data_IF_363249370217
#
_entry.id   IF_363249370217
#
_cell.length_a   1.000
_cell.length_b   1.000
_cell.length_c   1.000
_cell.angle_alpha   90.00
_cell.angle_beta   90.00
_cell.angle_gamma   90.00
#
_symmetry.space_group_name_H-M   'P 1'
#
loop_
_entity.id
_entity.type
_entity.pdbx_description
1 polymer ?
#
# COMPACT_ATOMS: atom_id res chain seq x y z
N UNK A 1 10.02 -29.33 33.35
CA UNK A 1 10.92 -30.91 32.57
C UNK A 1 10.24 -30.36 31.21
N UNK A 2 11.33 -30.12 30.39
CA UNK A 2 10.66 -29.99 28.67
C UNK A 2 10.47 -31.09 28.27
N UNK A 3 9.42 -31.58 27.62
CA UNK A 3 9.02 -33.35 26.83
C UNK A 3 9.82 -33.17 26.11
N UNK A 4 10.79 -33.76 25.72
CA UNK A 4 11.36 -34.54 24.69
C UNK A 4 11.01 -35.66 23.97
N UNK A 5 10.09 -34.93 22.82
CA UNK A 5 9.76 -35.90 21.90
C UNK A 5 10.86 -36.35 21.40
N UNK A 6 10.36 -38.03 21.58
CA UNK A 6 11.25 -39.31 20.83
C UNK A 6 11.06 -39.26 18.75
N UNK A 7 11.85 -39.77 18.43
CA UNK A 7 12.22 -39.40 16.70
C UNK A 7 11.36 -40.81 16.21
N UNK A 8 10.50 -41.69 16.88
CA UNK A 8 9.45 -42.85 16.74
C UNK A 8 8.43 -42.05 16.94
N UNK A 9 7.87 -40.84 17.88
CA UNK A 9 7.10 -40.91 18.43
C UNK A 9 5.82 -40.52 17.36
N UNK A 10 4.30 -40.37 17.52
CA UNK A 10 3.78 -39.54 16.58
C UNK A 10 4.31 -37.83 16.32
N UNK A 11 3.48 -37.50 15.09
CA UNK A 11 4.30 -36.26 14.70
C UNK A 11 3.06 -34.75 15.66
N UNK A 12 3.62 -34.17 16.23
CA UNK A 12 3.04 -32.75 17.28
C UNK A 12 1.85 -32.52 16.11
N UNK A 13 2.76 -32.30 14.66
CA UNK A 13 1.89 -31.71 13.69
C UNK A 13 0.72 -32.21 13.33
N UNK A 14 0.03 -33.30 13.97
CA UNK A 14 -1.24 -33.60 13.79
C UNK A 14 -0.92 -34.85 12.21
N UNK A 15 0.00 -35.03 11.41
CA UNK A 15 0.00 -35.29 10.15
C UNK A 15 -0.29 -36.81 10.19
N UNK A 16 -0.39 -37.87 11.52
CA UNK A 16 -0.13 -38.95 11.70
C UNK A 16 1.54 -39.73 11.63
N UNK A 17 2.26 -39.22 11.13
CA UNK A 17 3.69 -39.82 10.52
C UNK A 17 4.22 -40.15 11.72
N UNK A 18 5.69 -40.64 12.05
CA UNK A 18 6.36 -40.53 12.76
C UNK A 18 7.14 -39.31 12.74
N UNK A 19 7.89 -38.84 13.95
CA UNK A 19 8.21 -37.65 14.31
C UNK A 19 9.71 -37.60 13.04
N UNK A 20 10.65 -38.28 12.89
CA UNK A 20 11.73 -38.68 12.03
C UNK A 20 11.27 -38.76 10.42
N UNK A 21 9.82 -38.74 10.26
CA UNK A 21 9.55 -39.07 8.48
C UNK A 21 8.62 -37.28 8.34
N UNK A 22 8.46 -36.50 9.17
CA UNK A 22 7.91 -35.23 9.20
C UNK A 22 9.01 -34.24 9.59
N UNK A 23 8.38 -33.41 10.88
CA UNK A 23 8.92 -32.36 11.39
C UNK A 23 10.52 -32.87 11.92
N UNK A 24 11.09 -33.46 12.28
CA UNK A 24 12.39 -33.87 12.73
C UNK A 24 13.20 -33.97 11.50
N UNK A 25 12.79 -33.93 9.85
CA UNK A 25 13.57 -34.30 8.59
C UNK A 25 12.84 -32.68 7.86
N UNK A 26 12.18 -32.08 8.23
CA UNK A 26 11.97 -30.93 7.68
C UNK A 26 12.81 -29.97 8.56
N UNK A 27 13.11 -29.99 9.28
CA UNK A 27 14.67 -29.18 9.56
C UNK A 27 16.15 -29.70 8.79
N UNK A 28 15.97 -30.44 8.42
CA UNK A 28 17.41 -31.14 7.84
C UNK A 28 17.85 -31.12 5.84
N UNK A 29 15.95 -30.92 5.78
CA UNK A 29 15.44 -30.07 4.27
C UNK A 29 16.12 -28.47 4.11
N UNK A 30 16.46 -28.02 5.65
CA UNK A 30 16.15 -26.31 5.84
C UNK A 30 17.93 -26.34 6.05
N UNK A 31 18.94 -27.46 6.34
CA UNK A 31 19.93 -27.11 6.81
C UNK A 31 21.01 -27.72 6.22
N UNK A 32 20.68 -27.61 4.46
CA UNK A 32 21.95 -27.73 2.97
C UNK A 32 21.54 -26.30 2.61
N UNK A 33 21.91 -25.52 3.50
CA UNK A 33 22.41 -23.77 3.05
C UNK A 33 23.48 -24.34 2.07
N UNK A 34 23.18 -24.04 0.95
CA UNK A 34 23.71 -23.72 0.28
C UNK A 34 24.14 -21.90 0.36
N UNK A 35 25.76 -21.93 0.82
CA UNK A 35 25.66 -20.39 1.23
C UNK A 35 25.97 -20.25 -0.15
N UNK A 36 24.84 -19.30 -0.26
CA UNK A 36 24.88 -18.81 -1.80
C UNK A 36 26.32 -18.09 -2.04
N UNK A 37 27.07 -18.21 -2.81
CA UNK A 37 28.29 -17.60 -3.18
C UNK A 37 28.85 -16.32 -3.29
N UNK A 38 27.72 -15.79 -3.18
CA UNK A 38 27.91 -13.63 -3.31
C UNK A 38 27.22 -13.56 -1.57
N UNK A 39 26.80 -14.34 -0.92
CA UNK A 39 26.57 -14.12 0.40
C UNK A 39 27.89 -13.13 0.82
N UNK A 40 27.57 -11.96 1.81
CA UNK A 40 28.68 -11.51 1.94
C UNK A 40 29.43 -10.62 1.48
N UNK A 41 28.45 -10.16 0.19
CA UNK A 41 29.43 -9.51 -1.08
C UNK A 41 29.20 -7.95 -0.73
N UNK A 42 28.24 -7.46 -0.53
CA UNK A 42 27.95 -6.21 -0.01
C UNK A 42 28.53 -5.43 0.99
N UNK A 43 28.15 -6.28 2.45
CA UNK A 43 28.91 -6.42 3.50
C UNK A 43 30.34 -5.79 3.56
N UNK A 44 31.34 -6.89 3.10
CA UNK A 44 32.51 -6.87 2.11
C UNK A 44 33.04 -5.63 1.64
N UNK A 45 31.99 -5.27 1.05
CA UNK A 45 32.56 -3.94 -0.47
C UNK A 45 32.05 -2.62 0.43
N UNK A 46 31.35 -2.47 1.80
CA UNK A 46 30.51 -1.69 2.73
C UNK A 46 31.81 -1.72 3.90
N UNK A 47 31.95 -2.78 4.41
CA UNK A 47 33.35 -2.74 5.21
C UNK A 47 34.83 -2.28 4.74
N UNK A 48 34.88 -2.62 3.17
CA UNK A 48 36.04 -2.07 2.59
C UNK A 48 36.45 -0.54 2.02
N UNK A 49 35.07 -0.28 1.61
CA UNK A 49 34.62 1.31 1.45
C UNK A 49 34.85 2.00 2.81
N UNK A 50 34.37 1.23 3.91
CA UNK A 50 34.35 2.28 5.44
C UNK A 50 35.90 2.61 5.86
N UNK A 51 36.36 1.52 5.87
CA UNK A 51 38.07 1.46 6.59
C UNK A 51 38.61 2.00 5.39
N UNK A 52 38.80 2.07 4.23
CA UNK A 52 39.66 2.72 3.26
C UNK A 52 39.40 3.89 3.01
N UNK A 53 38.36 4.22 2.78
CA UNK A 53 37.68 5.70 2.21
C UNK A 53 36.59 6.22 2.77
N UNK A 54 36.13 5.90 4.34
CA UNK A 54 35.41 6.61 5.09
C UNK A 54 34.81 7.88 5.00
N UNK A 55 35.68 8.84 4.61
CA UNK A 55 35.65 10.29 4.41
C UNK A 55 35.14 10.49 3.01
N UNK A 56 35.34 10.06 2.08
CA UNK A 56 34.87 10.21 0.90
C UNK A 56 33.32 9.37 0.19
N UNK A 57 32.74 8.32 1.31
CA UNK A 57 31.87 7.59 1.08
C UNK A 57 31.00 8.85 2.29
N UNK A 58 31.39 9.51 3.21
CA UNK A 58 30.50 9.99 3.91
C UNK A 58 30.20 11.60 3.23
N UNK A 59 30.94 12.12 2.46
CA UNK A 59 30.71 13.29 1.40
C UNK A 59 29.48 12.86 0.43
N UNK A 60 30.04 11.41 -0.63
CA UNK A 60 28.93 10.86 -1.39
C UNK A 60 27.47 10.38 -0.57
N UNK A 61 27.62 10.17 0.21
CA UNK A 61 26.00 10.08 1.46
C UNK A 61 25.57 11.05 1.41
N UNK A 62 26.31 12.15 1.91
CA UNK A 62 25.58 13.88 2.19
C UNK A 62 24.91 14.20 1.27
N UNK A 63 25.47 13.89 -0.01
CA UNK A 63 25.54 14.35 -1.48
C UNK A 63 24.26 13.66 -2.25
N UNK A 64 24.29 12.51 -1.98
CA UNK A 64 23.02 11.29 -2.10
C UNK A 64 21.71 12.03 -1.33
N UNK A 65 21.56 11.70 -0.15
CA UNK A 65 20.40 12.23 0.76
C UNK A 65 19.95 13.53 0.48
N UNK A 66 20.72 14.81 0.77
CA UNK A 66 20.91 16.46 0.91
C UNK A 66 20.69 17.52 0.10
N UNK A 67 21.88 17.05 -0.91
CA UNK A 67 22.33 17.96 -2.24
C UNK A 67 20.96 18.85 -2.39
N UNK A 68 19.88 18.31 -2.62
CA UNK A 68 18.79 18.61 -3.31
C UNK A 68 17.53 19.15 -1.88
N UNK A 69 17.92 19.22 -1.07
CA UNK A 69 16.53 19.36 -0.05
C UNK A 69 17.05 20.62 0.22
N UNK A 70 16.01 21.42 0.66
CA UNK A 70 15.68 22.66 1.42
C UNK A 70 16.31 22.28 2.95
N UNK A 71 16.38 23.73 3.69
CA UNK A 71 16.95 23.14 5.22
C UNK A 71 15.74 22.34 5.65
N UNK A 72 14.32 23.14 5.77
CA UNK A 72 13.21 22.58 6.43
C UNK A 72 13.13 21.53 5.90
N UNK A 73 13.16 20.70 5.04
CA UNK A 73 13.10 19.21 4.69
C UNK A 73 14.18 18.01 4.89
N UNK A 74 15.92 18.61 4.88
CA UNK A 74 16.54 18.27 5.77
C UNK A 74 16.58 18.28 7.20
N UNK A 75 16.31 19.10 7.79
CA UNK A 75 15.84 18.94 9.64
C UNK A 75 14.37 18.26 9.65
N UNK A 76 13.27 18.26 8.54
CA UNK A 76 12.60 16.87 8.98
C UNK A 76 13.38 15.68 8.50
N UNK A 77 13.80 15.38 7.60
CA UNK A 77 14.52 14.15 7.32
C UNK A 77 15.52 13.64 8.63
N UNK A 78 15.87 14.59 9.25
CA UNK A 78 17.25 14.55 10.33
C UNK A 78 15.99 13.88 11.51
N UNK A 79 15.02 14.39 11.61
CA UNK A 79 13.99 14.00 12.65
C UNK A 79 13.37 12.81 12.95
N UNK A 80 13.87 12.13 11.96
CA UNK A 80 12.99 10.76 11.72
C UNK A 80 13.56 9.90 12.85
N UNK A 81 12.90 8.71 13.01
CA UNK A 81 13.41 7.62 13.92
C UNK A 81 14.94 6.89 13.56
N UNK A 82 15.13 5.59 14.52
CA UNK A 82 16.08 5.35 14.54
C UNK A 82 15.73 4.30 12.88
N UNK A 83 14.29 3.55 13.38
CA UNK A 83 14.36 2.06 12.72
C UNK A 83 14.39 2.96 11.06
N UNK A 84 13.72 3.93 10.92
CA UNK A 84 13.51 4.57 9.37
C UNK A 84 14.71 5.11 9.08
N UNK A 85 15.90 5.65 9.86
CA UNK A 85 17.27 5.82 9.16
C UNK A 85 17.86 4.76 9.24
N UNK A 86 17.38 3.49 9.67
CA UNK A 86 18.36 2.13 9.33
C UNK A 86 18.05 1.33 7.58
N UNK A 87 16.34 1.51 8.02
CA UNK A 87 16.73 1.71 6.21
C UNK A 87 16.74 2.68 5.06
N UNK A 88 16.67 3.86 5.36
CA UNK A 88 17.82 5.15 4.54
C UNK A 88 19.08 4.43 4.22
N UNK A 89 19.90 3.82 5.76
CA UNK A 89 21.11 3.99 5.56
C UNK A 89 21.28 2.33 4.37
N UNK A 90 20.50 1.56 4.33
CA UNK A 90 20.84 0.26 3.61
C UNK A 90 20.45 0.48 2.24
N UNK A 91 19.23 1.64 2.03
CA UNK A 91 19.27 1.85 0.46
C UNK A 91 20.19 3.11 -0.40
N UNK A 92 20.76 4.27 1.07
CA UNK A 92 21.41 4.86 0.22
C UNK A 92 22.88 4.08 -0.06
N UNK A 93 23.06 3.39 0.94
CA UNK A 93 24.20 2.45 0.56
C UNK A 93 24.05 1.15 -0.28
N UNK A 94 23.00 0.76 -0.78
CA UNK A 94 22.61 -0.10 -2.02
C UNK A 94 23.27 0.79 -3.34
N UNK A 95 22.61 2.01 -3.49
CA UNK A 95 22.51 3.26 -4.41
C UNK A 95 24.00 3.60 -4.60
N UNK A 96 24.94 3.77 -3.44
CA UNK A 96 26.37 4.04 -3.51
C UNK A 96 27.08 2.92 -4.16
N UNK A 97 26.75 2.20 -3.90
CA UNK A 97 27.62 0.74 -4.38
C UNK A 97 27.51 0.13 -6.23
N UNK A 98 25.70 0.25 -6.40
CA UNK A 98 25.68 0.30 -7.50
C UNK A 98 25.52 1.18 -8.08
N UNK A 99 24.92 2.74 -7.94
CA UNK A 99 25.05 3.92 -8.94
C UNK A 99 26.28 4.94 -8.48
N UNK A 100 26.84 4.85 -7.44
CA UNK A 100 27.27 6.14 -6.78
C UNK A 100 29.23 6.49 -7.07
N UNK A 101 29.31 7.14 -7.25
CA UNK A 101 30.94 8.13 -7.10
C UNK A 101 31.55 8.39 -5.99
N UNK A 102 32.43 8.14 -5.73
CA UNK A 102 33.32 9.08 -4.44
C UNK A 102 35.16 9.43 -5.20
N UNK A 103 35.28 10.34 -4.57
CA UNK A 103 36.53 11.11 -4.81
C UNK A 103 37.50 10.76 -4.23
N UNK A 104 38.36 9.57 -5.39
CA UNK A 104 39.68 8.77 -4.65
C UNK A 104 40.96 9.87 -5.28
N UNK A 105 41.95 9.93 -4.28
CA UNK A 105 42.82 10.73 -4.91
C UNK A 105 42.50 12.21 -5.68
N UNK A 106 41.91 13.02 -5.84
CA UNK A 106 41.05 13.81 -7.20
C UNK A 106 40.26 12.96 -8.07
N UNK A 107 40.19 11.85 -8.26
CA UNK A 107 38.86 12.01 -9.49
C UNK A 107 38.01 11.16 -8.92
N UNK A 108 36.74 11.64 -9.60
CA UNK A 108 35.44 11.07 -9.21
C UNK A 108 36.09 9.02 -9.86
N UNK A 109 35.13 8.20 -8.60
CA UNK A 109 35.70 6.66 -9.68
C UNK A 109 34.21 6.24 -9.63
N UNK A 110 33.54 5.20 -10.14
CA UNK A 110 32.28 4.54 -9.89
C UNK A 110 32.05 3.45 -9.04
N UNK A 111 31.73 3.41 -7.83
CA UNK A 111 32.10 2.42 -6.94
C UNK A 111 32.11 1.09 -7.08
N UNK A 112 30.83 0.66 -8.09
CA UNK A 112 31.15 -0.67 -8.50
C UNK A 112 32.27 -1.03 -8.97
N UNK A 113 32.99 -0.21 -10.35
CA UNK A 113 34.25 -0.32 -11.18
C UNK A 113 35.16 -0.78 -10.31
N UNK A 114 35.26 0.82 -9.19
CA UNK A 114 36.29 0.83 -8.52
C UNK A 114 36.25 -0.56 -7.08
N UNK A 115 35.46 -0.71 -6.51
CA UNK A 115 35.81 -2.53 -5.78
C UNK A 115 35.78 -3.50 -6.75
N UNK A 116 35.87 -3.43 -7.93
CA UNK A 116 36.27 -4.77 -9.16
C UNK A 116 38.01 -4.54 -9.69
N UNK A 117 38.69 -3.77 -8.96
CA UNK A 117 39.74 -3.04 -9.91
C UNK A 117 40.49 -3.54 -9.24
N UNK A 118 42.25 -3.60 -10.05
CA UNK A 118 43.30 -4.20 -8.52
C UNK A 118 43.87 -3.10 -7.33
N UNK A 119 43.26 -3.24 -6.59
CA UNK A 119 43.25 -2.70 -5.26
C UNK A 119 41.68 -2.85 -4.70
N UNK A 120 40.84 -2.93 -4.97
CA UNK A 120 39.72 -3.24 -4.41
C UNK A 120 39.55 -4.59 -3.23
N UNK A 121 38.33 -4.76 -2.88
CA UNK A 121 38.62 -6.18 -1.48
C UNK A 121 38.59 -7.50 -2.27
N UNK A 122 38.90 -8.50 -1.40
CA UNK A 122 39.14 -9.85 -2.09
C UNK A 122 37.68 -10.46 -1.84
N UNK A 123 37.25 -10.50 -3.51
CA UNK A 123 36.40 -10.34 -3.69
C UNK A 123 36.21 -12.47 -3.79
N UNK A 124 35.40 -13.12 -3.77
CA UNK A 124 35.06 -15.00 -4.10
C UNK A 124 34.76 -14.71 -5.73
N UNK A 125 34.39 -15.61 -6.57
CA UNK A 125 34.09 -15.42 -8.07
C UNK A 125 32.68 -15.15 -7.77
N UNK A 126 31.78 -15.74 -7.24
CA UNK A 126 30.10 -14.99 -7.29
C UNK A 126 30.24 -13.71 -6.34
N UNK A 127 31.27 -13.51 -5.22
CA UNK A 127 30.87 -12.52 -4.95
C UNK A 127 31.00 -11.00 -5.62
N UNK A 128 32.17 -11.03 -6.59
CA UNK A 128 32.73 -10.50 -8.19
C UNK A 128 31.42 -10.02 -8.72
N UNK A 129 30.93 -11.84 -9.41
CA UNK A 129 29.86 -11.52 -10.32
C UNK A 129 27.97 -10.69 -9.72
N UNK A 130 28.21 -10.52 -8.22
CA UNK A 130 27.10 -9.93 -7.49
C UNK A 130 27.32 -8.25 -7.62
N UNK A 131 28.26 -8.12 -7.37
CA UNK A 131 29.21 -6.84 -7.84
C UNK A 131 29.28 -6.14 -8.83
N UNK A 132 29.65 -7.24 -10.08
CA UNK A 132 29.20 -6.63 -11.26
C UNK A 132 27.74 -6.48 -11.69
N UNK A 133 27.15 -7.19 -11.29
CA UNK A 133 25.51 -7.41 -11.72
C UNK A 133 24.69 -6.19 -10.81
N UNK A 134 25.45 -5.57 -9.46
CA UNK A 134 24.34 -4.98 -9.19
C UNK A 134 25.22 -3.40 -9.48
N UNK A 135 26.36 -3.21 -10.44
CA UNK A 135 26.47 -1.90 -10.98
C UNK A 135 26.03 -2.26 -12.11
N UNK A 136 25.59 -2.73 -12.69
CA UNK A 136 24.77 -2.89 -14.27
C UNK A 136 23.41 -2.66 -14.59
N UNK A 137 22.68 -3.93 -13.15
CA UNK A 137 21.31 -4.08 -12.83
C UNK A 137 20.40 -2.50 -12.94
N UNK A 138 19.62 -2.45 -13.70
CA UNK A 138 18.48 -0.92 -13.10
C UNK A 138 17.89 -1.66 -11.96
N UNK A 139 17.64 0.07 -11.07
CA UNK A 139 16.66 -0.19 -10.24
C UNK A 139 15.33 0.27 -10.92
N UNK A 140 14.43 -0.93 -11.12
CA UNK A 140 13.25 -0.21 -11.60
C UNK A 140 11.76 -0.75 -10.40
N UNK A 141 10.51 -0.17 -11.31
CA UNK A 141 9.40 -0.35 -10.00
C UNK A 141 8.49 -1.47 -10.68
N UNK A 142 8.30 -2.20 -9.75
CA UNK A 142 7.79 -3.38 -9.69
C UNK A 142 6.53 -3.27 -8.76
N UNK A 143 4.91 -4.12 -9.14
CA UNK A 143 3.96 -4.25 -8.21
C UNK A 143 4.20 -5.46 -7.46
N UNK A 144 3.81 -5.50 -6.01
CA UNK A 144 4.13 -6.81 -5.60
C UNK A 144 2.31 -7.67 -5.80
N UNK A 145 2.68 -8.04 -6.23
CA UNK A 145 1.21 -9.38 -6.62
C UNK A 145 1.00 -10.40 -6.23
N UNK A 146 1.97 -11.40 -5.57
CA UNK A 146 1.70 -12.76 -4.80
C UNK A 146 3.10 -12.17 -3.29
N UNK A 147 2.71 -12.46 -2.46
CA UNK A 147 3.62 -12.92 -1.48
C UNK A 147 3.65 -14.03 -0.54
N UNK A 148 4.58 -14.75 -0.27
CA UNK A 148 4.68 -16.10 0.26
C UNK A 148 6.15 -15.39 1.39
N UNK A 149 5.39 -15.45 2.87
CA UNK A 149 6.43 -14.90 3.65
C UNK A 149 7.98 -15.64 4.07
N UNK A 150 8.77 -15.07 4.03
CA UNK A 150 10.44 -15.53 3.90
C UNK A 150 10.35 -16.73 2.76
N UNK A 151 9.83 -16.45 1.57
CA UNK A 151 10.21 -17.79 0.65
C UNK A 151 10.17 -16.91 -0.41
N UNK A 152 9.12 -16.01 -1.06
CA UNK A 152 9.12 -15.21 -1.98
C UNK A 152 8.09 -14.26 -2.39
N UNK A 153 8.39 -13.31 -3.57
CA UNK A 153 7.75 -12.85 -3.98
C UNK A 153 7.08 -12.61 -5.38
N UNK A 154 6.18 -12.21 -6.08
CA UNK A 154 5.93 -12.15 -7.29
C UNK A 154 5.51 -10.53 -7.92
N UNK A 155 6.54 -10.27 -8.78
CA UNK A 155 6.61 -9.24 -9.20
C UNK A 155 6.11 -9.10 -10.54
N UNK A 156 5.10 -7.83 -11.06
CA UNK A 156 4.96 -7.40 -11.67
C UNK A 156 5.48 -5.99 -12.30
N UNK A 157 6.18 -5.86 -13.44
CA UNK A 157 6.56 -4.40 -13.94
C UNK A 157 6.01 -3.71 -13.84
N UNK A 158 6.06 -2.07 -13.25
CA UNK A 158 5.26 -1.20 -12.87
C UNK A 158 4.69 -0.24 -14.46
N UNK A 159 5.90 -0.18 -15.14
CA UNK A 159 6.15 0.26 -16.50
C UNK A 159 5.83 -0.25 -17.71
N UNK A 160 5.93 -1.23 -17.53
CA UNK A 160 5.87 -2.72 -18.80
C UNK A 160 4.71 -3.46 -18.47
N UNK A 161 3.58 -2.93 -19.19
CA UNK A 161 2.51 -3.88 -18.54
C UNK A 161 2.38 -5.17 -19.35
N UNK A 162 2.92 -5.43 -20.13
CA UNK A 162 3.63 -7.38 -21.15
C UNK A 162 4.72 -7.69 -20.39
N UNK A 163 5.91 -7.11 -19.81
CA UNK A 163 6.68 -7.75 -18.99
C UNK A 163 6.26 -9.17 -18.39
N UNK A 164 6.83 -9.94 -18.15
CA UNK A 164 6.41 -11.51 -17.48
C UNK A 164 6.71 -11.50 -16.56
N UNK A 165 5.46 -11.92 -15.24
CA UNK A 165 5.85 -11.59 -14.15
C UNK A 165 7.35 -12.40 -13.61
N UNK A 166 8.36 -11.99 -12.27
CA UNK A 166 9.10 -11.87 -11.82
C UNK A 166 9.06 -13.02 -10.51
N UNK A 167 9.34 -13.84 -10.07
CA UNK A 167 9.58 -14.65 -8.92
C UNK A 167 10.86 -14.56 -8.09
N UNK A 168 10.88 -13.76 -7.18
CA UNK A 168 12.00 -13.67 -6.47
C UNK A 168 12.14 -14.34 -5.40
N UNK A 169 12.97 -14.99 -4.88
CA UNK A 169 13.48 -15.49 -4.05
C UNK A 169 13.46 -14.94 -2.90
N UNK A 170 13.08 -14.26 -1.84
CA UNK A 170 13.44 -13.32 -0.46
C UNK A 170 13.11 -14.53 0.60
N UNK A 171 14.13 -14.11 1.58
CA UNK A 171 14.99 -14.72 2.41
C UNK A 171 14.46 -13.69 3.89
N UNK A 172 14.63 -12.39 3.66
CA UNK A 172 14.95 -10.97 4.16
C UNK A 172 13.73 -10.73 4.49
N UNK A 173 13.11 -11.34 5.16
CA UNK A 173 11.87 -10.60 5.71
C UNK A 173 10.36 -9.85 5.16
N UNK A 174 10.56 -10.28 4.17
CA UNK A 174 9.25 -9.32 3.37
C UNK A 174 8.25 -9.41 3.97
N UNK A 175 7.50 -8.15 4.60
CA UNK A 175 6.17 -8.38 5.59
C UNK A 175 5.08 -8.25 4.48
N UNK A 176 4.22 -8.56 5.74
CA UNK A 176 2.86 -9.25 4.90
C UNK A 176 2.24 -7.53 4.13
N UNK A 177 2.88 -6.63 4.78
CA UNK A 177 2.67 -5.30 4.21
C UNK A 177 2.56 -5.17 2.82
N UNK A 178 3.57 -5.86 2.00
CA UNK A 178 4.10 -5.27 0.71
C UNK A 178 3.06 -5.75 -0.07
N UNK A 179 2.19 -6.74 -0.09
CA UNK A 179 1.10 -6.78 -0.67
C UNK A 179 0.56 -5.73 -1.33
N UNK A 180 -0.13 -5.65 -2.77
CA UNK A 180 -0.29 -5.01 -3.47
C UNK A 180 -0.08 -2.91 -3.51
N UNK A 181 1.59 -3.64 -2.64
CA UNK A 181 2.44 -2.10 -2.89
C UNK A 181 3.30 -1.88 -3.92
N UNK A 182 4.01 -0.94 -4.33
CA UNK A 182 4.96 -0.86 -5.28
C UNK A 182 6.15 -0.23 -5.10
N UNK A 183 7.03 -1.04 -5.19
CA UNK A 183 7.92 -0.91 -4.49
C UNK A 183 9.01 -1.17 -6.04
N UNK A 184 10.66 -0.17 -5.65
CA UNK A 184 11.72 0.25 -6.73
C UNK A 184 12.68 -0.78 -5.72
N UNK A 185 13.03 -1.65 -6.71
CA UNK A 185 14.01 -3.04 -6.26
C UNK A 185 15.33 -3.16 -7.59
N UNK A 186 16.48 -3.73 -7.64
CA UNK A 186 16.97 -4.14 -8.39
C UNK A 186 16.95 -5.82 -8.36
N UNK A 187 16.93 -6.86 -9.40
CA UNK A 187 16.45 -7.93 -9.24
C UNK A 187 17.90 -8.34 -9.82
N UNK A 188 18.75 -9.82 -8.93
CA UNK A 188 19.35 -10.36 -9.09
C UNK A 188 19.55 -11.76 -9.29
N UNK A 189 20.84 -12.46 -10.39
CA UNK A 189 20.42 -13.91 -10.80
C UNK A 189 21.37 -14.30 -10.10
N UNK A 190 20.98 -15.46 -9.51
CA UNK A 190 21.94 -16.09 -8.73
C UNK A 190 21.69 -17.78 -8.87
N UNK A 191 22.41 -18.51 -9.55
CA UNK A 191 21.82 -20.15 -9.76
C UNK A 191 20.67 -20.70 -10.68
N UNK A 192 20.24 -19.63 -11.15
CA UNK A 192 19.14 -19.74 -12.23
C UNK A 192 17.84 -19.15 -11.22
N UNK A 193 18.25 -18.81 -10.23
CA UNK A 193 16.86 -17.79 -9.64
C UNK A 193 16.80 -16.47 -9.43
N UNK A 194 16.28 -15.88 -9.36
CA UNK A 194 16.34 -14.67 -8.96
C UNK A 194 15.97 -13.98 -7.66
N UNK A 195 16.80 -13.19 -6.96
CA UNK A 195 17.07 -12.53 -5.78
C UNK A 195 16.53 -10.84 -5.64
N UNK A 196 16.58 -10.24 -4.36
CA UNK A 196 16.72 -8.81 -4.37
C UNK A 196 18.41 -8.48 -4.14
N UNK A 197 18.64 -7.16 -4.59
CA UNK A 197 20.06 -6.66 -4.09
C UNK A 197 20.54 -6.23 -2.63
N UNK A 198 18.80 -6.17 -1.45
CA UNK A 198 19.22 -6.16 -0.56
C UNK A 198 17.97 -5.06 -0.10
N UNK A 199 18.20 -3.77 -0.99
CA UNK A 199 17.42 -2.59 -0.88
C UNK A 199 15.95 -2.70 -1.48
N UNK A 200 15.07 -2.61 -0.57
CA UNK A 200 13.69 -2.41 -0.89
C UNK A 200 13.26 -0.73 -1.16
N UNK A 201 12.78 -0.27 -2.27
CA UNK A 201 12.70 1.28 -1.77
C UNK A 201 10.89 1.10 -2.12
N UNK A 202 10.35 0.79 -0.67
CA UNK A 202 8.60 0.53 -0.77
C UNK A 202 8.29 2.18 -0.76
N UNK A 203 6.73 2.29 -1.77
CA UNK A 203 5.73 3.72 -1.54
C UNK A 203 4.78 3.16 -1.40
N UNK A 204 4.04 3.84 -0.36
CA UNK A 204 3.13 4.02 0.05
C UNK A 204 1.95 4.12 -1.05
N UNK A 205 0.64 3.53 -0.57
CA UNK A 205 -0.11 2.81 -1.92
C UNK A 205 -1.17 4.59 -2.13
N UNK A 206 -0.70 5.78 -1.60
CA UNK A 206 -0.93 6.98 -1.91
C UNK A 206 0.47 7.71 -2.89
N UNK A 207 1.65 7.17 -2.20
CA UNK A 207 2.90 7.44 -3.43
C UNK A 207 2.90 6.48 -4.49
N UNK A 208 3.02 5.27 -4.73
CA UNK A 208 3.37 5.05 -5.28
C UNK A 208 2.56 5.36 -7.17
N UNK A 209 1.50 5.60 -7.44
CA UNK A 209 0.87 5.84 -8.58
C UNK A 209 1.31 6.89 -8.83
N UNK A 210 1.36 8.10 -8.01
CA UNK A 210 2.05 9.03 -8.30
C UNK A 210 3.80 9.34 -8.91
N UNK A 211 4.13 7.97 -8.56
CA UNK A 211 5.77 7.78 -9.07
C UNK A 211 5.61 7.28 -10.07
N UNK A 212 4.58 6.27 -10.41
CA UNK A 212 4.62 5.23 -11.57
C UNK A 212 4.05 6.22 -12.83
N UNK A 213 3.03 7.32 -12.46
CA UNK A 213 3.16 8.47 -13.68
C UNK A 213 3.84 9.17 -14.11
N UNK A 214 4.86 10.11 -12.95
CA UNK A 214 5.95 10.79 -13.15
C UNK A 214 7.15 9.83 -13.86
N UNK A 215 6.96 8.26 -13.32
CA UNK A 215 8.40 7.69 -14.42
C UNK A 215 7.87 7.50 -15.74
N UNK A 216 6.60 7.43 -15.87
CA UNK A 216 6.06 7.14 -17.55
C UNK A 216 6.04 8.29 -18.11
N UNK A 217 5.64 9.42 -17.09
CA UNK A 217 6.08 11.10 -18.13
C UNK A 217 7.59 11.54 -18.97
N UNK A 218 8.49 11.09 -17.68
CA UNK A 218 10.04 11.13 -17.78
C UNK A 218 10.00 10.34 -18.94
N UNK A 219 9.66 8.79 -18.92
CA UNK A 219 9.26 7.98 -20.41
C UNK A 219 9.46 8.86 -21.42
N UNK A 220 8.26 8.75 -21.87
CA UNK A 220 7.81 10.05 -22.87
C UNK A 220 7.84 10.83 -23.24
N UNK A 221 8.99 11.41 -22.49
CA UNK A 221 9.79 12.88 -22.70
C UNK A 221 11.67 12.85 -22.54
N UNK A 222 11.72 11.91 -22.78
CA UNK A 222 12.69 11.71 -22.87
C UNK A 222 13.52 11.65 -24.14
N UNK A 223 14.76 12.73 -24.34
CA UNK A 223 15.70 13.03 -25.76
C UNK A 223 16.41 12.82 -25.59
N UNK A 224 17.54 11.69 -24.69
CA UNK A 224 18.44 11.31 -24.33
C UNK A 224 19.41 10.11 -24.97
N UNK A 225 20.12 9.96 -24.66
CA UNK A 225 20.30 8.02 -25.12
C UNK A 225 19.67 7.48 -24.33
N UNK A 226 19.30 5.92 -25.13
CA UNK A 226 18.73 4.80 -24.22
C UNK A 226 19.01 4.48 -23.10
N UNK A 227 20.80 4.70 -23.15
CA UNK A 227 21.65 3.68 -22.21
C UNK A 227 21.52 4.80 -20.57
N UNK A 228 20.94 6.39 -21.11
CA UNK A 228 21.32 6.73 -19.76
C UNK A 228 19.78 7.04 -19.16
N UNK A 229 18.79 6.17 -19.59
CA UNK A 229 17.08 6.58 -19.43
C UNK A 229 17.18 5.80 -18.10
N UNK A 230 17.61 4.71 -17.68
CA UNK A 230 17.46 3.88 -16.44
C UNK A 230 18.38 4.50 -15.59
N UNK A 231 19.25 5.02 -15.83
CA UNK A 231 20.12 6.07 -14.48
C UNK A 231 18.84 7.18 -14.21
N UNK A 232 18.19 8.08 -15.23
CA UNK A 232 16.93 9.00 -14.98
C UNK A 232 16.13 8.13 -14.41
N UNK A 233 15.37 6.99 -14.86
CA UNK A 233 14.25 6.03 -13.91
C UNK A 233 14.62 6.03 -12.88
N UNK A 234 15.85 5.45 -12.16
CA UNK A 234 16.67 5.63 -10.68
C UNK A 234 16.74 6.35 -9.77
N UNK A 235 16.82 7.46 -10.40
CA UNK A 235 16.81 8.94 -9.65
C UNK A 235 15.57 9.30 -9.56
N UNK A 236 14.83 9.08 -10.41
CA UNK A 236 13.35 9.38 -10.05
C UNK A 236 12.96 8.98 -8.83
N UNK A 237 13.05 7.45 -8.92
CA UNK A 237 12.43 6.43 -7.99
C UNK A 237 13.22 6.37 -6.54
N UNK A 238 14.21 6.91 -6.33
CA UNK A 238 14.87 7.07 -5.01
C UNK A 238 14.74 8.69 -4.34
N UNK A 239 14.74 9.56 -5.42
CA UNK A 239 14.36 11.09 -4.83
C UNK A 239 12.77 11.36 -4.05
N UNK A 240 12.09 10.36 -4.82
CA UNK A 240 10.53 10.04 -4.74
C UNK A 240 10.83 9.28 -3.03
N UNK A 241 10.99 8.03 -3.19
CA UNK A 241 11.07 6.99 -1.99
C UNK A 241 11.76 8.23 -0.89
N UNK A 242 13.02 8.98 -0.79
CA UNK A 242 13.01 9.69 0.38
C UNK A 242 12.43 10.67 0.92
N UNK A 243 11.70 11.55 -0.56
CA UNK A 243 10.65 12.49 -0.02
C UNK A 243 9.68 12.09 0.48
N UNK A 244 9.02 10.76 1.04
CA UNK A 244 8.03 10.34 1.75
C UNK A 244 8.23 10.32 2.94
N UNK A 245 10.10 10.64 3.71
CA UNK A 245 9.97 10.91 4.98
C UNK A 245 9.94 12.07 5.10
N UNK A 246 10.26 12.89 4.38
CA UNK A 246 10.01 14.41 4.30
C UNK A 246 9.05 15.74 4.05
N UNK A 247 8.28 15.33 3.07
CA UNK A 247 7.22 15.93 2.59
C UNK A 247 6.06 15.48 2.64
N UNK A 248 4.77 16.13 2.31
CA UNK A 248 4.00 16.02 3.14
C UNK A 248 2.82 14.49 2.11
N UNK A 249 2.28 13.95 2.79
CA UNK A 249 2.04 12.61 2.33
C UNK A 249 0.55 12.86 0.89
N UNK A 250 1.01 12.37 0.00
CA UNK A 250 -0.24 12.99 -1.38
C UNK A 250 -1.44 12.97 -0.80
N UNK A 251 -2.02 13.84 -1.03
CA UNK A 251 -3.86 13.02 -0.66
C UNK A 251 -4.58 13.01 -2.25
N UNK A 252 -4.96 12.03 -2.23
CA UNK A 252 -6.01 12.39 -3.23
C UNK A 252 -6.81 13.27 -3.35
N UNK A 253 -7.41 13.96 -4.91
CA UNK A 253 -8.71 14.44 -4.53
C UNK A 253 -9.77 14.02 -3.92
N UNK A 254 -10.67 14.17 -2.67
CA UNK A 254 -12.40 13.66 -2.48
C UNK A 254 -12.91 14.18 -3.29
N UNK A 255 -14.01 13.52 -4.36
CA UNK A 255 -15.04 13.53 -4.88
C UNK A 255 -16.05 12.87 -4.67
N UNK A 256 -17.10 13.62 -4.49
CA UNK A 256 -18.65 12.83 -4.28
C UNK A 256 -18.64 11.61 -5.62
N UNK A 257 -18.83 10.78 -5.55
CA UNK A 257 -19.17 9.76 -6.28
C UNK A 257 -20.41 9.27 -7.42
N UNK A 258 -21.26 10.30 -6.82
CA UNK A 258 -22.11 10.54 -8.14
C UNK A 258 -22.27 12.10 -8.70
N UNK A 259 -22.23 13.20 -7.87
CA UNK A 259 -21.73 14.30 -8.57
C UNK A 259 -20.43 14.80 -9.34
N UNK A 260 -19.41 14.04 -8.58
CA UNK A 260 -17.47 14.40 -9.01
C UNK A 260 -17.62 15.67 -8.18
N UNK A 261 -18.50 16.36 -7.74
CA UNK A 261 -18.56 17.77 -7.22
C UNK A 261 -16.89 17.49 -5.90
N UNK A 262 -16.09 18.64 -5.89
CA UNK A 262 -14.80 18.35 -4.43
C UNK A 262 -15.45 17.93 -3.14
N UNK A 263 -15.70 17.05 -2.33
CA UNK A 263 -15.90 16.84 -0.86
C UNK A 263 -15.40 17.91 -0.52
N UNK A 264 -16.79 18.37 0.75
CA UNK A 264 -16.17 19.10 1.79
C UNK A 264 -17.31 18.67 2.49
N UNK A 265 -16.82 18.28 4.30
CA UNK A 265 -17.79 17.46 4.77
C UNK A 265 -18.36 18.48 5.93
N UNK A 266 -20.05 18.98 5.37
CA UNK A 266 -20.37 20.21 6.24
C UNK A 266 -21.33 20.02 7.25
N UNK A 267 -21.10 20.34 8.19
CA UNK A 267 -22.11 19.88 9.76
C UNK A 267 -22.84 20.94 9.99
N UNK A 268 -24.03 21.37 9.78
CA UNK A 268 -25.07 22.26 10.73
C UNK A 268 -25.75 22.30 11.54
N UNK A 269 -25.34 22.72 12.47
CA UNK A 269 -25.89 22.54 14.30
C UNK A 269 -27.32 23.53 14.27
N UNK A 270 -28.04 23.00 14.89
CA UNK A 270 -29.32 23.36 15.18
C UNK A 270 -29.28 23.06 16.58
N UNK A 271 -30.13 24.07 17.51
CA UNK A 271 -30.92 23.65 18.83
C UNK A 271 -32.49 23.45 18.48
N UNK A 272 -33.26 22.52 18.51
CA UNK A 272 -34.64 21.93 18.37
C UNK A 272 -35.09 22.90 20.04
N UNK A 273 -36.17 23.58 19.30
CA UNK A 273 -37.15 24.28 20.45
C UNK A 273 -38.58 23.31 20.42
N UNK A 274 -39.38 22.46 19.27
CA UNK A 274 -40.72 21.91 19.33
C UNK A 274 -40.12 19.79 18.75
N UNK A 275 -39.72 18.96 19.54
CA UNK A 275 -39.29 17.82 18.78
C UNK A 275 -40.65 17.18 17.89
N UNK A 276 -41.78 17.67 18.83
CA UNK A 276 -42.97 17.02 17.92
C UNK A 276 -43.30 17.37 16.59
N UNK A 277 -42.82 19.00 16.61
CA UNK A 277 -43.27 19.36 15.54
C UNK A 277 -42.11 18.79 14.54
N UNK A 278 -40.59 19.11 15.01
CA UNK A 278 -39.45 18.60 14.02
C UNK A 278 -40.00 17.20 13.42
N UNK A 279 -40.32 16.26 14.35
CA UNK A 279 -40.34 14.56 14.00
C UNK A 279 -41.70 15.08 12.64
N UNK A 280 -42.58 15.57 12.69
CA UNK A 280 -43.73 15.58 11.88
C UNK A 280 -43.75 15.72 10.75
N UNK A 281 -42.84 17.41 10.53
CA UNK A 281 -42.33 17.60 9.53
C UNK A 281 -41.51 16.88 8.33
N UNK A 282 -40.16 16.61 9.44
CA UNK A 282 -39.46 15.78 8.42
C UNK A 282 -40.05 14.01 8.22
N UNK A 283 -40.93 13.54 9.09
CA UNK A 283 -42.10 12.36 8.40
C UNK A 283 -42.63 12.78 7.25
N UNK A 284 -43.30 13.90 6.94
CA UNK A 284 -44.28 14.47 6.31
C UNK A 284 -43.41 14.88 4.58
N UNK A 285 -42.38 14.57 4.41
CA UNK A 285 -41.32 14.58 2.86
C UNK A 285 -41.44 13.14 2.70
N UNK A 286 -41.89 13.18 1.53
CA UNK A 286 -41.52 11.89 0.57
C UNK A 286 -40.20 11.62 0.06
N UNK A 287 -39.57 12.41 0.59
CA UNK A 287 -37.69 12.12 -0.12
C UNK A 287 -36.58 12.00 1.42
N UNK A 288 -37.38 11.69 2.54
CA UNK A 288 -36.84 11.45 3.89
C UNK A 288 -37.43 10.31 4.40
N UNK A 289 -35.93 9.52 4.82
CA UNK A 289 -36.33 8.02 5.54
C UNK A 289 -35.62 8.30 6.69
N UNK A 290 -36.14 7.82 7.75
CA UNK A 290 -35.53 7.20 9.14
C UNK A 290 -36.39 7.97 10.47
N UNK A 291 -36.03 8.19 11.81
CA UNK A 291 -36.74 8.90 12.67
C UNK A 291 -35.22 8.93 13.49
N UNK A 292 -36.16 9.43 14.98
CA UNK A 292 -35.38 9.92 15.95
C UNK A 292 -34.30 9.02 16.70
N UNK A 293 -34.54 7.80 16.47
CA UNK A 293 -33.88 7.21 16.88
C UNK A 293 -32.76 5.95 15.77
N UNK A 294 -33.31 6.55 14.82
CA UNK A 294 -31.43 5.54 13.55
C UNK A 294 -31.21 7.30 12.73
N UNK A 295 -31.41 8.46 13.39
CA UNK A 295 -31.49 9.44 12.26
C UNK A 295 -32.24 9.62 10.98
N UNK A 296 -32.81 10.51 10.13
CA UNK A 296 -33.50 11.04 8.92
C UNK A 296 -32.33 10.85 8.07
N UNK A 297 -32.83 10.54 7.28
CA UNK A 297 -32.07 10.71 5.30
C UNK A 297 -32.78 11.59 4.29
N UNK A 298 -32.36 12.46 4.12
CA UNK A 298 -33.16 13.04 2.87
C UNK A 298 -32.21 12.08 1.22
N UNK A 299 -33.07 11.50 0.50
CA UNK A 299 -33.01 10.63 -0.17
C UNK A 299 -32.95 11.72 -1.77
N UNK A 300 -32.21 10.92 -2.62
CA UNK A 300 -32.18 10.96 -4.17
C UNK A 300 -32.25 10.25 -4.62
N UNK A 301 -33.18 9.86 -6.26
CA UNK A 301 -32.94 8.77 -7.10
C UNK A 301 -31.39 9.22 -8.12
N UNK A 302 -30.54 8.66 -8.39
CA UNK A 302 -29.53 9.41 -9.07
C UNK A 302 -29.54 8.31 -10.21
N UNK A 303 -28.97 9.39 -11.64
CA UNK A 303 -28.95 9.17 -13.22
C UNK A 303 -28.12 7.60 -12.67
N UNK A 304 -28.08 7.16 -12.27
CA UNK A 304 -27.30 5.55 -12.28
C UNK A 304 -27.87 4.78 -11.67
N UNK A 305 -29.34 4.95 -11.29
CA UNK A 305 -30.48 3.87 -10.70
C UNK A 305 -29.89 3.51 -8.99
N UNK A 306 -29.43 4.22 -8.24
CA UNK A 306 -28.85 4.18 -7.19
C UNK A 306 -29.54 5.26 -6.38
N UNK A 307 -30.24 4.85 -4.86
CA UNK A 307 -30.71 5.92 -4.19
C UNK A 307 -29.66 6.38 -3.21
N UNK A 308 -29.60 7.67 -3.10
CA UNK A 308 -28.03 8.13 -2.70
C UNK A 308 -29.01 9.56 -1.39
N UNK A 309 -28.18 9.22 -0.23
CA UNK A 309 -28.10 10.40 0.55
C UNK A 309 -27.74 11.74 0.54
N UNK A 310 -28.28 12.60 0.25
CA UNK A 310 -28.02 13.95 0.31
C UNK A 310 -27.75 14.95 1.57
N UNK A 311 -28.68 14.83 2.53
CA UNK A 311 -28.33 15.55 3.32
C UNK A 311 -28.76 13.87 4.82
N UNK A 312 -28.17 14.24 6.06
CA UNK A 312 -28.53 13.06 6.96
C UNK A 312 -28.48 14.21 8.24
N UNK A 313 -29.77 13.88 8.99
CA UNK A 313 -30.24 14.57 10.41
C UNK A 313 -29.80 13.76 11.45
N UNK A 314 -28.72 14.05 12.14
CA UNK A 314 -28.43 13.14 13.51
C UNK A 314 -28.64 13.85 14.46
N UNK A 315 -28.95 12.84 15.64
CA UNK A 315 -29.35 13.68 16.94
C UNK A 315 -27.84 13.89 18.07
N UNK A 316 -27.55 15.14 18.46
CA UNK A 316 -26.25 15.11 18.92
C UNK A 316 -26.08 14.76 20.43
N UNK A 317 -25.13 14.57 21.26
CA UNK A 317 -25.22 14.15 22.31
C UNK A 317 -25.77 14.94 23.37
N UNK A 318 -26.19 16.11 23.15
CA UNK A 318 -27.16 17.04 23.98
C UNK A 318 -28.33 16.88 23.29
N UNK A 319 -29.61 16.88 24.15
CA UNK A 319 -30.71 16.10 24.07
C UNK A 319 -31.60 17.45 23.25
N UNK A 320 -31.07 18.48 23.59
CA UNK A 320 -31.94 19.81 22.30
C UNK A 320 -30.85 19.73 21.08
N UNK A 321 -30.57 19.12 20.51
CA UNK A 321 -29.18 19.59 19.99
C UNK A 321 -29.29 18.38 18.60
N UNK A 322 -29.36 18.91 17.19
CA UNK A 322 -29.46 17.87 16.16
C UNK A 322 -27.78 18.76 15.12
N UNK A 323 -27.75 17.68 14.30
CA UNK A 323 -26.68 18.26 13.52
C UNK A 323 -27.39 17.42 12.05
N UNK A 324 -27.54 18.63 10.63
CA UNK A 324 -27.20 18.20 9.47
C UNK A 324 -26.38 18.34 9.08
N UNK A 325 -26.03 17.03 7.97
CA UNK A 325 -24.36 16.57 7.68
C UNK A 325 -24.75 16.75 5.95
N UNK A 326 -23.76 16.95 5.17
CA UNK A 326 -23.80 17.17 4.13
C UNK A 326 -22.10 17.13 3.40
N UNK A 327 -22.20 16.39 2.23
CA UNK A 327 -21.21 16.30 1.89
C UNK A 327 -19.97 16.77 0.50
N UNK A 328 -21.38 17.90 0.34
CA UNK A 328 -20.60 18.63 -0.82
C UNK A 328 -21.23 20.29 -0.56
N UNK A 329 -20.24 21.31 -1.14
CA UNK A 329 -20.97 22.82 -0.76
C UNK A 329 -22.10 22.71 -1.13
N UNK A 330 -22.26 22.54 -2.23
CA UNK A 330 -23.72 22.58 -3.16
C UNK A 330 -25.12 22.00 -2.07
N UNK A 331 -24.77 20.34 -1.74
CA UNK A 331 -25.71 19.94 -1.06
C UNK A 331 -25.81 20.58 0.81
N UNK A 332 -25.07 21.47 0.97
CA UNK A 332 -25.18 22.33 2.50
C UNK A 332 -25.93 23.51 2.19
N UNK A 333 -25.55 24.29 0.98
CA UNK A 333 -26.46 25.63 0.52
C UNK A 333 -27.36 25.20 0.24
N UNK A 334 -27.77 24.46 -0.67
CA UNK A 334 -29.30 23.96 -0.60
C UNK A 334 -29.87 23.20 -0.09
N UNK A 335 -29.45 22.40 0.74
CA UNK A 335 -29.79 21.33 1.78
C UNK A 335 -30.26 22.26 3.29
N UNK A 336 -29.95 23.47 3.48
CA UNK A 336 -30.28 24.59 4.39
C UNK A 336 -31.25 25.11 4.29
N UNK A 337 -31.49 25.60 2.88
CA UNK A 337 -32.14 26.63 2.67
C UNK A 337 -33.70 25.33 2.46
N UNK A 338 -33.39 24.14 1.74
CA UNK A 338 -34.46 22.75 2.54
C UNK A 338 -35.04 22.35 3.84
N UNK A 339 -33.85 22.29 4.93
CA UNK A 339 -33.92 21.85 6.05
C UNK A 339 -34.59 23.07 6.82
N UNK A 340 -34.68 24.46 6.74
CA UNK A 340 -35.31 25.23 7.03
C UNK A 340 -36.72 25.82 7.08
N UNK A 341 -36.52 25.44 5.66
CA UNK A 341 -37.97 25.58 5.12
C UNK A 341 -39.18 24.29 5.52
N UNK A 342 -38.24 23.33 6.17
CA UNK A 342 -39.10 22.12 6.17
C UNK A 342 -39.52 22.03 8.01
N UNK A 343 -38.49 22.34 8.68
CA UNK A 343 -38.69 22.40 10.19
C UNK A 343 -38.83 23.34 10.69
N UNK A 344 -38.76 24.74 9.91
CA UNK A 344 -39.64 25.95 10.24
C UNK A 344 -39.47 26.47 11.58
N UNK A 345 -39.76 26.67 12.59
CA UNK A 345 -40.16 27.46 14.13
C UNK A 345 -39.60 26.20 15.04
N UNK A 346 -39.25 24.63 14.40
CA UNK A 346 -39.15 23.73 15.72
C UNK A 346 -37.40 23.48 15.92
N UNK A 347 -36.71 24.68 15.12
CA UNK A 347 -35.30 24.39 15.14
C UNK A 347 -34.60 25.91 15.24
N UNK A 348 -33.91 26.08 15.50
CA UNK A 348 -33.13 27.07 15.50
C UNK A 348 -31.31 26.99 15.14
N UNK A 349 -30.92 27.44 14.04
CA UNK A 349 -29.41 27.82 13.54
C UNK A 349 -28.58 28.32 14.61
N UNK A 350 -27.38 27.62 14.64
CA UNK A 350 -26.50 27.81 15.82
C UNK A 350 -25.31 27.99 14.98
N UNK A 351 -24.69 26.94 14.28
CA UNK A 351 -22.98 26.98 13.43
C UNK A 351 -23.06 26.33 12.35
N UNK A 352 -21.92 26.48 11.35
CA UNK A 352 -21.66 25.65 10.46
C UNK A 352 -20.12 25.09 10.61
N UNK A 353 -19.84 23.75 10.59
CA UNK A 353 -18.88 23.33 10.53
C UNK A 353 -18.05 22.69 9.55
N UNK A 354 -17.28 23.26 8.95
CA UNK A 354 -16.36 22.71 7.41
C UNK A 354 -15.23 22.11 7.62
N UNK A 355 -14.90 20.72 7.55
CA UNK A 355 -14.02 19.86 7.13
C UNK A 355 -13.70 19.00 5.98
N UNK A 356 -12.14 19.77 5.49
CA UNK A 356 -11.75 19.13 4.56
C UNK A 356 -11.07 17.26 4.73
N UNK A 357 -11.64 16.39 3.92
CA UNK A 357 -11.31 15.00 4.46
C UNK A 357 -10.16 14.99 3.80
N UNK A 358 -9.12 15.63 3.52
CA UNK A 358 -8.00 15.63 3.09
C UNK A 358 -7.23 16.01 4.44
N UNK A 359 -7.37 16.89 5.02
CA UNK A 359 -6.74 18.08 5.83
C UNK A 359 -7.23 16.68 7.74
N UNK A 360 -8.16 16.22 7.40
CA UNK A 360 -8.69 15.66 8.58
C UNK A 360 -7.77 14.28 8.41
N UNK A 361 -7.75 13.48 7.65
CA UNK A 361 -6.62 12.17 7.51
C UNK A 361 -5.11 12.23 7.68
N UNK A 362 -4.79 13.47 7.36
CA UNK A 362 -3.64 14.24 7.47
C UNK A 362 -3.01 14.39 8.82
N UNK A 363 -4.13 14.89 9.47
CA UNK A 363 -4.21 15.42 11.09
C UNK A 363 -4.73 14.02 11.95
N UNK A 364 -5.33 13.34 11.64
CA UNK A 364 -5.27 11.82 12.27
C UNK A 364 -4.10 11.60 12.65
N UNK A 365 -4.14 11.16 14.41
CA UNK A 365 -3.03 10.56 15.00
C UNK A 365 -3.21 8.85 14.38
N UNK A 366 -1.90 8.30 14.70
CA UNK A 366 -1.97 7.26 14.04
C UNK A 366 -2.78 6.18 15.15
N UNK A 367 -3.00 6.39 16.31
CA UNK A 367 -4.22 5.42 17.50
C UNK A 367 -5.19 5.63 16.93
N UNK A 368 -6.09 6.83 16.29
CA UNK A 368 -6.62 6.91 15.87
C UNK A 368 -7.62 6.19 14.31
N UNK A 369 -6.41 6.31 13.49
CA UNK A 369 -5.91 5.47 12.45
C UNK A 369 -6.90 4.43 12.57
N UNK A 370 -6.33 3.32 14.04
CA UNK A 370 -6.69 2.16 13.94
C UNK A 370 -7.86 1.84 15.44
N UNK A 371 -8.27 3.31 15.66
CA UNK A 371 -9.60 2.91 16.28
C UNK A 371 -10.89 2.74 15.36
N UNK A 372 -11.99 2.05 16.36
CA UNK A 372 -12.99 1.70 15.67
C UNK A 372 -13.78 2.54 15.19
N UNK A 373 -14.83 2.74 13.99
CA UNK A 373 -16.15 3.35 14.39
C UNK A 373 -16.74 2.44 15.49
N UNK A 374 -16.68 2.54 16.58
CA UNK A 374 -17.96 1.83 16.84
C UNK A 374 -19.27 1.62 16.20
N UNK A 375 -19.95 1.04 15.29
CA UNK A 375 -21.11 0.74 15.09
C UNK A 375 -21.61 -0.49 16.00
N UNK A 376 -21.93 -0.08 17.18
CA UNK A 376 -22.46 -1.40 18.09
C UNK A 376 -23.82 -1.54 17.35
N UNK A 377 -23.81 -1.93 15.84
CA UNK A 377 -25.09 -2.12 15.65
C UNK A 377 -25.95 -3.35 16.10
N UNK A 378 -25.65 -3.27 17.41
CA UNK A 378 -26.11 -4.85 18.29
C UNK A 378 -26.40 -6.44 17.23
N UNK A 379 -25.54 -6.31 16.24
CA UNK A 379 -26.08 -7.43 15.76
C UNK A 379 -25.14 -8.67 15.93
N UNK A 380 -24.97 -9.92 16.00
CA UNK A 380 -24.34 -10.82 15.91
C UNK A 380 -23.06 -10.89 14.73
N UNK A 381 -22.39 -11.85 15.55
CA UNK A 381 -20.66 -11.63 13.98
C UNK A 381 -21.08 -12.28 12.90
N UNK A 382 -21.99 -13.19 13.11
CA UNK A 382 -22.60 -14.22 12.17
C UNK A 382 -23.50 -13.46 10.71
N UNK A 383 -24.51 -12.49 11.76
CA UNK A 383 -25.48 -12.22 10.74
C UNK A 383 -24.53 -10.50 10.04
N UNK A 384 -23.64 -10.02 10.53
CA UNK A 384 -23.15 -9.04 9.83
C UNK A 384 -22.41 -9.61 9.27
N UNK A 385 -21.58 -11.11 9.15
CA UNK A 385 -20.85 -11.37 8.24
C UNK A 385 -21.56 -11.71 7.04
N UNK A 386 -22.98 -11.97 7.13
CA UNK A 386 -24.10 -12.62 6.32
C UNK A 386 -24.24 -11.77 5.14
N UNK A 387 -24.46 -10.42 5.88
CA UNK A 387 -24.75 -8.94 5.41
C UNK A 387 -23.60 -8.35 4.56
N UNK A 388 -22.22 -8.96 5.34
CA UNK A 388 -21.36 -8.35 4.50
C UNK A 388 -21.03 -8.76 2.93
N UNK A 389 -21.25 -10.17 3.23
CA UNK A 389 -21.19 -10.97 2.27
C UNK A 389 -22.55 -11.08 1.22
N UNK A 390 -23.59 -10.94 1.25
CA UNK A 390 -24.14 -10.00 -0.03
C UNK A 390 -23.85 -8.84 -0.29
N UNK A 391 -23.29 -8.16 0.36
CA UNK A 391 -22.97 -6.61 0.04
C UNK A 391 -21.60 -6.56 -1.02
N UNK A 392 -20.64 -7.79 -0.25
CA UNK A 392 -19.18 -8.16 -1.36
C UNK A 392 -19.86 -8.38 -2.75
N UNK A 393 -20.61 -9.54 -2.46
CA UNK A 393 -21.16 -10.25 -3.71
C UNK A 393 -21.92 -8.73 -5.10
N UNK A 394 -22.61 -8.22 -4.20
CA UNK A 394 -23.45 -6.92 -4.97
C UNK A 394 -22.41 -5.99 -5.54
N UNK A 395 -21.74 -5.63 -4.69
CA UNK A 395 -20.48 -4.53 -5.15
C UNK A 395 -19.40 -5.38 -5.85
N UNK A 396 -19.30 -6.41 -6.09
CA UNK A 396 -18.34 -7.04 -7.10
C UNK A 396 -18.68 -7.61 -8.46
N UNK A 397 -20.55 -8.17 -8.24
CA UNK A 397 -20.80 -8.68 -9.31
C UNK A 397 -20.85 -7.99 -10.97
N UNK A 398 -20.16 -6.63 -10.83
CA UNK A 398 -19.93 -6.06 -12.44
C UNK A 398 -18.37 -6.57 -12.46
N UNK A 399 -17.63 -6.56 -11.18
CA UNK A 399 -16.42 -6.29 -11.51
C UNK A 399 -15.69 -6.93 -12.53
N UNK A 400 -15.55 -8.32 -12.68
CA UNK A 400 -14.95 -9.43 -14.04
C UNK A 400 -14.90 -8.18 -15.32
N UNK A 401 -15.76 -7.15 -15.57
CA UNK A 401 -16.45 -7.15 -16.82
C UNK A 401 -16.03 -5.37 -16.43
N UNK A 402 -15.76 -4.54 -15.62
CA UNK A 402 -15.72 -3.16 -15.15
C UNK A 402 -14.21 -2.70 -15.53
N UNK A 403 -14.18 -1.92 -16.38
CA UNK A 403 -12.60 -1.11 -16.81
C UNK A 403 -11.56 -0.97 -15.04
N UNK A 404 -10.57 -1.13 -15.26
CA UNK A 404 -9.39 -1.12 -13.82
C UNK A 404 -8.69 -0.02 -14.28
N UNK A 405 -8.26 0.96 -13.58
CA UNK A 405 -7.20 1.85 -13.63
C UNK A 405 -5.53 0.92 -13.08
N UNK A 406 -5.93 0.30 -12.53
CA UNK A 406 -4.90 -0.55 -11.79
C UNK A 406 -4.45 -1.98 -13.10
N UNK A 407 -5.26 -2.00 -14.14
CA UNK A 407 -4.98 -2.72 -15.24
C UNK A 407 -5.12 -1.87 -16.54
N UNK A 408 -4.33 -0.84 -16.16
CA UNK A 408 -4.42 0.21 -17.58
C UNK A 408 -5.45 0.25 -18.21
N UNK A 409 -6.99 0.78 -17.68
CA UNK A 409 -8.07 0.72 -18.35
C UNK A 409 -8.45 -0.57 -18.64
N UNK A 410 -7.65 -1.85 -18.94
CA UNK A 410 -8.58 -2.79 -19.17
C UNK A 410 -9.88 -3.37 -18.09
N UNK A 411 -10.80 -4.36 -18.67
CA UNK A 411 -11.23 -5.36 -17.63
C UNK A 411 -10.46 -6.38 -16.97
N UNK A 412 -10.96 -6.60 -15.71
CA UNK A 412 -10.36 -8.07 -15.31
C UNK A 412 -10.27 -9.62 -16.61
N UNK A 413 -11.83 -9.40 -17.21
CA UNK A 413 -11.51 -10.34 -18.51
C UNK A 413 -10.68 -10.26 -19.32
N UNK A 414 -10.24 -8.81 -19.42
CA UNK A 414 -9.42 -8.70 -21.39
C UNK A 414 -8.28 -9.39 -20.70
N UNK A 415 -7.76 -8.23 -18.80
CA UNK A 415 -6.44 -8.40 -18.52
C UNK A 415 -6.09 -10.35 -18.87
N UNK A 416 -6.67 -11.18 -18.05
CA UNK A 416 -6.39 -12.45 -18.03
C UNK A 416 -5.54 -13.00 -19.43
N UNK A 417 -5.98 -12.58 -20.08
CA UNK A 417 -5.36 -13.01 -21.92
C UNK A 417 -3.90 -13.22 -21.80
N UNK A 418 -3.34 -12.54 -20.99
CA UNK A 418 -1.46 -12.42 -20.61
C UNK A 418 -1.42 -13.17 -19.24
N UNK A 419 0.15 -13.91 -19.60
CA UNK A 419 0.65 -14.13 -18.15
C UNK A 419 0.61 -12.64 -17.42
N UNK A 420 1.34 -11.44 -17.44
CA UNK A 420 1.51 -10.33 -17.23
C UNK A 420 -0.20 -10.30 -16.29
N UNK A 421 -0.88 -10.16 -17.48
CA UNK A 421 -2.72 -9.79 -16.45
C UNK A 421 -3.17 -10.43 -16.09
N UNK A 422 -2.62 -11.88 -16.52
CA UNK A 422 -3.65 -12.98 -14.92
C UNK A 422 -2.68 -12.92 -14.10
N UNK A 423 -1.43 -12.26 -13.95
CA UNK A 423 -1.24 -12.42 -12.30
C UNK A 423 -1.41 -10.46 -12.10
N UNK A 424 -1.52 -9.62 -12.66
CA UNK A 424 -1.94 -8.52 -11.70
C UNK A 424 -3.59 -8.66 -11.59
N UNK A 425 -4.39 -9.47 -12.07
CA UNK A 425 -5.67 -9.95 -11.45
C UNK A 425 -5.73 -10.81 -10.66
N UNK A 426 -4.87 -12.09 -10.40
CA UNK A 426 -5.09 -12.43 -9.57
C UNK A 426 -4.15 -11.82 -8.18
N UNK A 427 -3.27 -10.97 -7.91
CA UNK A 427 -2.93 -9.90 -6.71
C UNK A 427 -3.54 -8.98 -6.45
N UNK A 428 -4.72 -8.72 -7.01
CA UNK A 428 -5.83 -7.74 -6.73
C UNK A 428 -6.39 -8.41 -6.15
N UNK A 429 -7.01 -9.51 -6.38
CA UNK A 429 -7.66 -10.48 -5.34
C UNK A 429 -7.43 -11.10 -4.40
N UNK A 430 -5.65 -11.28 -4.50
CA UNK A 430 -4.98 -11.38 -3.06
C UNK A 430 -5.27 -10.56 -2.03
N UNK A 431 -5.05 -8.73 -2.81
CA UNK A 431 -5.27 -7.91 -2.17
C UNK A 431 -6.51 -8.16 -1.55
N UNK A 432 -7.70 -7.73 -2.07
CA UNK A 432 -8.79 -8.04 -1.48
C UNK A 432 -9.45 -9.02 -0.58
N UNK A 433 -8.57 -10.56 -0.88
CA UNK A 433 -8.55 -11.04 0.36
C UNK A 433 -7.77 -10.88 1.97
N UNK A 434 -6.67 -10.22 1.51
CA UNK A 434 -5.66 -9.52 2.78
C UNK A 434 -6.25 -8.44 3.35
N UNK A 435 -6.97 -7.82 2.80
CA UNK A 435 -7.91 -6.85 3.34
C UNK A 435 -9.05 -7.04 3.98
N UNK A 436 -10.01 -8.32 3.55
CA UNK A 436 -10.58 -8.86 4.23
C UNK A 436 -10.43 -9.65 5.48
N UNK A 437 -9.00 -10.36 5.45
CA UNK A 437 -9.01 -11.09 6.71
C UNK A 437 -8.67 -10.23 7.95
N UNK A 438 -7.96 -9.12 7.53
CA UNK A 438 -7.84 -7.99 8.10
C UNK A 438 -9.09 -7.50 8.89
N UNK A 439 -10.15 -6.95 8.05
CA UNK A 439 -11.25 -6.62 8.26
C UNK A 439 -12.09 -7.78 9.07
N UNK A 440 -12.29 -8.35 8.79
CA UNK A 440 -12.77 -9.48 10.17
C UNK A 440 -12.32 -9.93 11.02
N UNK A 441 -11.20 -9.83 10.96
CA UNK A 441 -10.22 -10.10 12.64
C UNK A 441 -10.59 -9.26 13.33
N UNK A 442 -10.41 -7.84 12.86
CA UNK A 442 -11.17 -6.39 13.52
C UNK A 442 -12.56 -6.56 13.93
N UNK A 443 -13.31 -7.00 13.05
CA UNK A 443 -14.73 -6.92 13.21
C UNK A 443 -15.13 -8.57 14.55
N UNK A 444 -14.18 -9.53 14.47
CA UNK A 444 -14.76 -10.48 15.48
C UNK A 444 -15.45 -11.40 14.78
N UNK A 445 -15.56 -11.49 13.20
CA UNK A 445 -16.75 -12.15 12.33
C UNK A 445 -15.37 -13.26 11.45
N UNK A 446 -16.07 -14.27 10.54
CA UNK A 446 -15.38 -15.22 9.99
C UNK A 446 -15.01 -14.51 8.33
N UNK A 447 -14.47 -14.60 7.60
CA UNK A 447 -13.42 -14.27 6.90
C UNK A 447 -14.44 -14.44 5.51
N UNK A 448 -14.97 -13.22 4.91
CA UNK A 448 -15.41 -13.75 3.59
C UNK A 448 -14.99 -14.17 2.32
N UNK A 449 -14.91 -15.49 1.61
CA UNK A 449 -14.30 -16.09 0.49
C UNK A 449 -14.57 -15.12 -0.63
N UNK A 450 -13.06 -14.87 -1.55
CA UNK A 450 -13.25 -14.08 -2.64
C UNK A 450 -13.25 -15.12 -4.03
N UNK A 451 -14.07 -16.24 -3.57
CA UNK A 451 -13.68 -17.44 -4.78
C UNK A 451 -14.82 -17.53 -5.79
N UNK A 452 -15.72 -17.05 -5.25
CA UNK A 452 -16.65 -15.93 -6.24
C UNK A 452 -16.01 -15.29 -7.73
N UNK A 453 -15.16 -14.39 -7.24
CA UNK A 453 -14.20 -13.75 -7.81
C UNK A 453 -13.23 -14.79 -9.79
N UNK A 454 -12.54 -15.34 -8.70
CA UNK A 454 -11.66 -16.29 -9.15
C UNK A 454 -12.36 -17.28 -9.89
N UNK A 455 -13.52 -17.66 -9.64
CA UNK A 455 -14.65 -18.59 -10.75
C UNK A 455 -15.27 -17.61 -11.61
N UNK A 456 -15.73 -16.46 -11.45
CA UNK A 456 -16.37 -15.53 -12.53
C UNK A 456 -15.35 -15.43 -13.59
N UNK A 457 -14.21 -15.55 -14.13
CA UNK A 457 -13.13 -15.29 -14.78
C UNK A 457 -12.58 -17.00 -15.47
N UNK A 458 -12.71 -17.63 -14.22
CA UNK A 458 -12.83 -19.14 -15.17
C UNK A 458 -11.26 -19.50 -15.17
N UNK A 459 -10.26 -18.67 -13.43
CA UNK A 459 -8.97 -18.78 -13.38
C UNK A 459 -9.35 -19.68 -12.02
N UNK A 460 -8.13 -20.65 -11.50
CA UNK A 460 -7.72 -21.45 -10.86
C UNK A 460 -6.73 -20.57 -9.85
N UNK A 461 -6.95 -20.63 -8.60
CA UNK A 461 -6.02 -20.16 -7.37
C UNK A 461 -4.63 -20.81 -7.65
N UNK A 462 -3.56 -20.31 -8.22
CA UNK A 462 -2.43 -21.15 -8.14
C UNK A 462 -1.73 -21.27 -6.57
N UNK A 463 -1.66 -22.74 -6.49
CA UNK A 463 -1.02 -23.11 -5.28
C UNK A 463 0.10 -22.57 -4.69
N UNK A 464 -0.38 -22.02 -3.89
CA UNK A 464 1.18 -21.05 -3.61
C UNK A 464 0.81 -20.31 -1.93
N UNK A 465 -0.61 -20.43 -1.58
CA UNK A 465 -0.83 -19.34 -0.09
C UNK A 465 -2.06 -20.51 0.70
N UNK A 466 -1.26 -21.36 0.68
CA UNK A 466 -2.13 -22.29 1.93
C UNK A 466 -1.62 -22.11 3.32
#
# INVERSE_FOLDING_TARGET
MTYKIGRNDPCPCGSGKKYKQCCANSAQDVVEAERQGHAGAAERAIDWLMNKHRKAVSIALAELLFDDLSPAEEDALKAQDQETWSIIHINVMELLLAEGEILVQGKHRRVSEYLLSPGGPLFTADQRRWITQLGARPLRLYDVTDLVPGQQLTLCDSLDAEAPPIIVRERSGAQASLLGVQIGVRIMEVDGHCELSGAIYAFSHFTGPVVQARMRQAMDHFEGQASDLPHLLSTILQRQWLAQFYAPMPMPAFRDAYCGEPMLLITDHYRVTDWQELTQSLAAQSDVEGDRETAWNRLIDCTDGETRSVATVNIDKSPDRITVFYKTQRHADEGRHWFESVAGHAVRFLSRELSDPAGLLRNMPADQRAKRPDADLGLSPEVLAEMMEETLRRMYAKWPDEPLPALAGKTPRQAINTPAGLERVGGLIRLYEASEKQQAAQQGRRTIPFDFLWQALGISRHAGSQ
#
